data_IF_511936889769
#
_entry.id   IF_511936889769
#
_cell.length_a   1.000
_cell.length_b   1.000
_cell.length_c   1.000
_cell.angle_alpha   90.00
_cell.angle_beta   90.00
_cell.angle_gamma   90.00
#
_symmetry.space_group_name_H-M   'P 1'
#
loop_
_entity.id
_entity.type
_entity.pdbx_description
1 polymer ?
#
# COMPACT_ATOMS: atom_id res chain seq x y z
N UNK A 1 -8.73 -18.73 6.04
CA UNK A 1 -7.21 -19.21 6.62
C UNK A 1 -7.27 -20.33 7.68
N UNK A 2 -8.51 -21.45 6.95
CA UNK A 2 -8.44 -22.77 7.41
C UNK A 2 -7.17 -23.79 7.68
N UNK A 3 -6.88 -24.40 8.77
CA UNK A 3 -5.82 -25.24 8.74
C UNK A 3 -5.89 -26.10 7.47
N UNK A 4 -6.85 -26.72 6.95
CA UNK A 4 -7.10 -27.76 6.18
C UNK A 4 -8.49 -27.39 4.70
N UNK A 5 -8.58 -27.67 3.88
CA UNK A 5 -9.85 -27.81 2.87
C UNK A 5 -10.55 -28.91 3.23
N UNK A 6 -12.28 -28.15 3.68
CA UNK A 6 -13.31 -28.31 3.57
C UNK A 6 -13.57 -29.23 2.91
N UNK A 7 -15.13 -29.55 2.71
CA UNK A 7 -15.77 -30.31 2.00
C UNK A 7 -16.85 -28.69 0.82
N UNK A 8 -16.99 -27.89 2.33
CA UNK A 8 -17.64 -26.42 1.74
C UNK A 8 -16.20 -25.24 1.81
N UNK A 9 -16.98 -24.43 1.05
CA UNK A 9 -15.37 -23.58 0.93
C UNK A 9 -15.71 -22.15 1.47
N UNK A 10 -15.08 -21.75 2.58
CA UNK A 10 -15.62 -20.76 3.45
C UNK A 10 -15.68 -19.51 2.27
N UNK A 11 -16.50 -18.71 2.81
CA UNK A 11 -16.77 -17.00 2.14
C UNK A 11 -16.61 -16.34 2.61
N UNK A 12 -15.94 -16.14 4.10
CA UNK A 12 -15.85 -15.07 5.05
C UNK A 12 -14.44 -15.48 5.91
N UNK A 13 -13.35 -14.52 5.89
CA UNK A 13 -12.35 -14.31 6.88
C UNK A 13 -12.72 -14.75 8.49
N UNK A 14 -11.99 -15.12 9.24
CA UNK A 14 -12.11 -15.88 10.63
C UNK A 14 -11.05 -13.56 12.06
N UNK A 15 -12.07 -14.01 12.52
CA UNK A 15 -11.22 -12.90 13.40
C UNK A 15 -9.88 -12.78 13.40
N UNK A 16 -9.61 -13.58 13.64
CA UNK A 16 -7.31 -13.49 13.45
C UNK A 16 -6.88 -13.36 12.27
N UNK A 17 -7.61 -13.81 11.54
CA UNK A 17 -7.03 -13.30 9.84
C UNK A 17 -7.24 -11.81 9.72
N UNK A 18 -8.05 -11.18 10.13
CA UNK A 18 -8.85 -10.00 10.09
C UNK A 18 -8.15 -8.96 10.92
N UNK A 19 -7.25 -9.09 12.20
CA UNK A 19 -6.44 -8.82 13.11
C UNK A 19 -5.35 -8.77 12.53
N UNK A 20 -4.48 -9.69 12.20
CA UNK A 20 -3.36 -10.43 11.08
C UNK A 20 -3.26 -9.60 10.40
N UNK A 21 -4.28 -9.12 9.51
CA UNK A 21 -4.36 -8.39 8.49
C UNK A 21 -3.89 -6.73 8.38
N UNK A 22 -4.88 -6.40 9.82
CA UNK A 22 -4.86 -5.34 10.13
C UNK A 22 -3.15 -4.86 10.57
N UNK A 23 -2.83 -5.64 11.76
CA UNK A 23 -1.14 -5.71 11.86
C UNK A 23 -0.59 -5.53 10.76
N UNK A 24 -0.77 -6.61 9.79
CA UNK A 24 0.39 -6.25 8.66
C UNK A 24 0.52 -4.73 7.84
N UNK A 25 -1.08 -4.20 7.87
CA UNK A 25 -1.31 -2.72 7.28
C UNK A 25 -0.35 -1.86 8.21
N UNK A 26 -0.46 -1.82 9.53
CA UNK A 26 0.37 -1.26 10.91
C UNK A 26 1.11 -0.85 10.41
N UNK A 27 1.93 -1.88 10.07
CA UNK A 27 3.63 -2.53 9.92
C UNK A 27 4.43 -1.93 8.54
N UNK A 28 3.24 -1.08 7.43
CA UNK A 28 3.29 -1.28 6.33
C UNK A 28 3.46 -2.11 5.32
N UNK A 29 3.12 -3.66 5.28
CA UNK A 29 3.04 -4.06 4.39
C UNK A 29 2.43 -4.23 3.08
N UNK A 30 1.33 -3.43 3.41
CA UNK A 30 0.36 -2.92 2.03
C UNK A 30 0.88 -1.85 1.05
N UNK A 31 2.22 -1.39 1.14
CA UNK A 31 2.65 -0.92 0.68
C UNK A 31 2.67 -0.44 -1.59
N UNK A 32 2.62 -2.11 -1.42
CA UNK A 32 2.52 -2.70 -3.04
C UNK A 32 1.31 -2.86 -3.40
N UNK A 33 0.11 -2.86 -2.54
CA UNK A 33 -0.76 -3.06 -2.84
C UNK A 33 -2.12 -1.80 -2.66
N UNK A 34 -1.46 -1.07 -2.69
CA UNK A 34 -2.03 0.97 -3.04
C UNK A 34 -2.10 1.20 -4.39
N UNK A 35 -0.89 0.88 -5.42
CA UNK A 35 -0.96 0.90 -6.76
C UNK A 35 -2.23 0.42 -7.45
N UNK A 36 -2.86 1.06 -7.85
CA UNK A 36 -4.22 0.56 -8.36
C UNK A 36 -3.78 0.32 -9.97
N UNK A 37 -3.60 -1.04 -10.19
CA UNK A 37 -3.39 -1.42 -11.82
C UNK A 37 -3.74 0.07 -12.93
N UNK A 38 -3.19 -0.21 -14.25
CA UNK A 38 -3.68 0.82 -14.46
C UNK A 38 -4.34 0.20 -16.18
N UNK A 39 -4.10 -1.07 -16.08
CA UNK A 39 -4.82 -1.96 -16.85
C UNK A 39 -5.00 -3.82 -16.73
N UNK A 40 -5.88 -4.37 -16.60
CA UNK A 40 -6.34 -5.88 -16.82
C UNK A 40 -5.94 -6.55 -17.80
N UNK A 41 -5.94 -7.81 -17.63
CA UNK A 41 -4.68 -9.09 -18.56
C UNK A 41 -6.29 -9.56 -19.96
N UNK A 42 -7.03 -9.19 -18.87
CA UNK A 42 -8.78 -9.57 -19.61
C UNK A 42 -9.50 -8.29 -20.19
N UNK A 43 -10.62 -8.81 -21.33
CA UNK A 43 -11.63 -8.11 -21.78
C UNK A 43 -11.93 -7.12 -20.65
N UNK A 44 -12.55 -5.83 -20.97
CA UNK A 44 -13.00 -5.05 -20.04
C UNK A 44 -13.84 -5.47 -19.41
N UNK A 45 -14.88 -5.72 -17.97
CA UNK A 45 -15.42 -6.41 -17.33
C UNK A 45 -16.33 -5.16 -16.40
N UNK A 46 -17.45 -4.68 -16.95
CA UNK A 46 -18.38 -3.70 -16.25
C UNK A 46 -18.72 -4.25 -14.85
N UNK A 47 -18.69 -3.69 -13.87
CA UNK A 47 -18.38 -3.96 -12.44
C UNK A 47 -18.20 -4.67 -11.16
N UNK A 48 -16.61 -4.67 -12.33
CA UNK A 48 -15.52 -5.11 -11.27
C UNK A 48 -14.96 -4.70 -10.61
N UNK A 49 -15.30 -3.17 -10.80
CA UNK A 49 -14.65 -1.91 -9.92
C UNK A 49 -13.13 -1.36 -10.53
N UNK A 50 -12.94 -1.82 -11.76
CA UNK A 50 -11.79 -0.87 -12.46
C UNK A 50 -12.37 -0.45 -13.29
N UNK A 51 -12.07 0.91 -13.88
CA UNK A 51 -12.58 1.65 -14.78
C UNK A 51 -11.43 1.40 -16.19
N UNK A 52 -11.94 0.76 -16.82
CA UNK A 52 -10.93 -0.13 -17.93
C UNK A 52 -11.71 0.70 -19.51
N UNK A 53 -11.17 0.43 -20.74
CA UNK A 53 -11.05 1.00 -21.80
C UNK A 53 -12.57 0.85 -22.36
N UNK A 54 -13.37 1.48 -22.71
CA UNK A 54 -14.57 1.68 -22.83
C UNK A 54 -15.68 2.14 -21.64
N UNK A 55 -15.86 2.52 -20.61
CA UNK A 55 -16.27 3.25 -18.90
C UNK A 55 -15.76 3.89 -18.93
N UNK A 56 -16.36 4.76 -18.31
CA UNK A 56 -16.61 5.96 -17.40
C UNK A 56 -16.51 5.94 -16.24
N UNK A 57 -17.02 4.97 -15.81
CA UNK A 57 -16.72 4.82 -14.36
C UNK A 57 -17.01 3.47 -13.91
N UNK A 58 -17.14 2.65 -12.78
CA UNK A 58 -16.88 0.92 -12.55
C UNK A 58 -17.08 1.29 -10.85
N UNK A 59 -18.16 1.20 -10.34
CA UNK A 59 -18.63 1.32 -8.80
C UNK A 59 -18.93 0.02 -8.59
N UNK A 60 -18.43 -1.01 -9.15
CA UNK A 60 -18.88 -2.53 -8.50
C UNK A 60 -19.72 -2.99 -9.36
N UNK A 61 -20.34 -4.21 -8.37
CA UNK A 61 -22.00 -4.73 -8.64
C UNK A 61 -23.30 -3.90 -8.58
N UNK A 62 -23.94 -4.01 -9.45
CA UNK A 62 -25.11 -3.40 -9.20
C UNK A 62 -25.82 -3.26 -8.11
N UNK A 63 -25.71 -4.58 -7.02
CA UNK A 63 -26.38 -4.68 -5.89
C UNK A 63 -25.24 -4.06 -5.13
N UNK A 64 -24.41 -3.52 -4.87
CA UNK A 64 -23.52 -2.81 -3.86
C UNK A 64 -23.07 -1.36 -4.18
N UNK A 65 -23.90 -1.13 -5.78
CA UNK A 65 -23.63 -0.07 -6.22
C UNK A 65 -23.94 1.59 -5.62
N UNK A 66 -23.78 2.12 -4.67
CA UNK A 66 -23.82 2.80 -3.84
C UNK A 66 -24.22 4.26 -4.78
N UNK A 67 -23.12 4.09 -5.36
CA UNK A 67 -22.62 5.74 -6.59
C UNK A 67 -23.78 5.94 -7.45
N UNK A 68 -23.84 7.95 -7.01
CA UNK A 68 -25.10 8.50 -7.86
C UNK A 68 -24.61 8.99 -9.02
N UNK A 69 -23.84 8.54 -8.97
CA UNK A 69 -23.09 9.31 -10.45
C UNK A 69 -22.72 8.33 -11.55
N UNK A 70 -22.50 7.46 -10.82
CA UNK A 70 -22.24 5.72 -12.36
C UNK A 70 -23.44 4.83 -12.34
N UNK A 71 -23.49 4.78 -13.41
CA UNK A 71 -24.60 3.77 -13.78
C UNK A 71 -23.97 2.72 -13.95
N UNK A 72 -24.25 1.38 -13.08
CA UNK A 72 -23.77 0.16 -12.44
C UNK A 72 -23.65 -0.86 -13.45
N UNK A 73 -24.97 -0.25 -14.36
CA UNK A 73 -25.28 -1.57 -15.44
C UNK A 73 -24.41 -1.03 -16.99
N UNK A 74 -24.21 -0.19 -16.56
CA UNK A 74 -23.65 0.42 -18.49
C UNK A 74 -22.13 0.99 -17.85
N UNK A 75 -21.71 1.06 -16.76
CA UNK A 75 -20.12 1.80 -16.60
C UNK A 75 -20.13 3.28 -17.13
N UNK A 76 -21.31 3.85 -17.19
CA UNK A 76 -21.10 5.16 -17.76
C UNK A 76 -21.54 6.03 -16.52
N UNK A 77 -21.16 7.34 -16.81
CA UNK A 77 -21.48 8.22 -15.94
C UNK A 77 -22.85 8.67 -16.39
N UNK A 78 -23.60 8.71 -15.17
CA UNK A 78 -24.91 9.60 -14.96
C UNK A 78 -25.21 11.26 -15.66
N UNK A 79 -26.24 11.72 -16.78
CA UNK A 79 -26.31 12.82 -17.08
C UNK A 79 -25.51 14.04 -16.16
N UNK A 80 -24.82 14.75 -16.98
CA UNK A 80 -23.91 16.21 -16.08
C UNK A 80 -22.71 15.46 -15.26
N UNK A 81 -22.60 14.43 -15.23
CA UNK A 81 -21.42 14.35 -14.32
C UNK A 81 -20.32 14.35 -15.20
N UNK A 82 -19.08 14.17 -14.63
CA UNK A 82 -18.00 14.68 -15.15
C UNK A 82 -17.21 14.18 -14.32
N UNK A 83 -17.51 13.19 -13.11
CA UNK A 83 -16.63 12.40 -12.56
C UNK A 83 -17.65 11.30 -11.62
N UNK A 84 -16.69 9.91 -11.05
CA UNK A 84 -17.62 9.19 -10.70
C UNK A 84 -16.86 8.65 -9.90
N UNK A 85 -15.63 8.39 -9.45
CA UNK A 85 -15.16 7.78 -9.16
C UNK A 85 -13.67 8.25 -8.40
N UNK A 86 -12.79 8.03 -7.73
CA UNK A 86 -11.45 8.78 -6.89
C UNK A 86 -11.48 9.58 -5.68
N UNK A 87 -10.50 9.78 -4.92
CA UNK A 87 -11.21 10.30 -3.73
C UNK A 87 -11.03 11.93 -3.92
N UNK A 88 -10.62 12.59 -5.39
CA UNK A 88 -11.09 13.76 -5.44
C UNK A 88 -12.12 14.23 -6.74
N UNK A 89 -13.49 12.77 -6.51
CA UNK A 89 -14.66 13.28 -6.94
C UNK A 89 -15.94 13.22 -5.78
N UNK A 90 -16.65 14.73 -6.00
CA UNK A 90 -17.87 14.86 -4.96
C UNK A 90 -18.73 14.12 -5.34
N UNK A 91 -19.11 13.07 -4.69
CA UNK A 91 -20.58 12.03 -4.96
C UNK A 91 -21.47 13.21 -4.80
N UNK A 92 -21.28 14.11 -4.35
CA UNK A 92 -22.98 14.75 -4.79
C UNK A 92 -23.19 15.58 -5.74
N UNK A 93 -22.30 16.08 -6.10
CA UNK A 93 -22.11 16.69 -6.98
C UNK A 93 -21.63 16.27 -8.81
N UNK A 94 -21.10 14.88 -8.32
CA UNK A 94 -20.30 14.30 -9.81
C UNK A 94 -19.45 15.04 -10.71
N UNK A 95 -18.78 16.24 -9.65
CA UNK A 95 -17.96 17.22 -9.94
C UNK A 95 -16.08 17.03 -9.21
N UNK A 96 -15.40 17.32 -9.68
CA UNK A 96 -14.35 17.35 -9.49
C UNK A 96 -14.11 18.26 -8.06
N UNK A 97 -13.47 17.53 -7.10
CA UNK A 97 -13.21 18.90 -5.82
C UNK A 97 -12.05 19.93 -6.03
N UNK A 98 -12.29 20.85 -5.37
CA UNK A 98 -11.69 22.06 -6.01
C UNK A 98 -10.51 21.85 -5.68
N UNK A 99 -9.28 22.84 -6.10
CA UNK A 99 -8.19 22.22 -5.82
C UNK A 99 -7.69 22.73 -4.31
N UNK A 100 -6.86 22.09 -3.85
CA UNK A 100 -6.30 22.09 -2.32
C UNK A 100 -6.97 21.16 -1.53
N UNK A 101 -8.13 21.02 -1.82
CA UNK A 101 -8.81 19.92 -1.09
C UNK A 101 -7.82 18.68 -0.72
N UNK A 102 -7.46 18.40 0.47
CA UNK A 102 -7.15 17.10 0.63
C UNK A 102 -7.95 15.83 0.55
N UNK A 103 -6.71 14.76 -0.24
CA UNK A 103 -7.77 13.59 -0.77
C UNK A 103 -6.86 12.29 -0.09
N UNK A 104 -5.45 12.38 0.17
CA UNK A 104 -4.64 11.64 1.14
C UNK A 104 -4.01 12.44 2.20
N UNK A 105 -4.46 11.74 3.62
CA UNK A 105 -3.39 12.62 4.34
C UNK A 105 -2.53 11.78 4.43
N UNK A 106 -1.07 12.50 5.08
CA UNK A 106 0.25 11.60 5.40
C UNK A 106 0.20 10.61 6.52
N UNK A 107 0.30 9.35 6.43
CA UNK A 107 0.54 8.10 6.91
C UNK A 107 1.00 8.06 8.04
N UNK A 108 2.75 8.61 7.85
CA UNK A 108 3.81 8.35 8.41
C UNK A 108 4.74 9.80 8.58
N UNK A 109 5.33 10.04 9.68
CA UNK A 109 6.23 11.46 9.68
C UNK A 109 7.04 11.58 8.59
N UNK A 110 7.21 10.28 7.33
CA UNK A 110 8.10 10.18 6.36
C UNK A 110 7.64 10.76 4.94
N UNK A 111 6.39 10.36 5.10
CA UNK A 111 5.25 10.86 4.47
C UNK A 111 4.57 12.34 4.21
N UNK A 112 3.85 13.00 2.95
CA UNK A 112 2.91 14.05 2.28
C UNK A 112 1.79 13.36 2.16
N UNK A 113 1.03 14.45 2.57
CA UNK A 113 -0.40 14.39 2.02
C UNK A 113 -0.48 15.28 0.82
N UNK A 114 -1.55 14.72 0.05
CA UNK A 114 -1.92 14.97 -1.45
C UNK A 114 -3.05 15.71 -1.43
N UNK A 115 -3.41 17.06 -2.58
CA UNK A 115 -4.49 17.35 -2.38
C UNK A 115 -4.96 17.16 -3.92
N UNK A 116 -5.89 17.88 -4.03
CA UNK A 116 -7.07 17.50 -5.33
C UNK A 116 -6.12 18.76 -6.30
N UNK A 117 -5.90 18.45 -7.67
CA UNK A 117 -5.87 19.96 -8.56
C UNK A 117 -7.13 20.58 -8.92
N UNK A 118 -8.55 20.13 -9.04
CA UNK A 118 -9.53 20.64 -9.46
C UNK A 118 -9.91 20.35 -10.54
N UNK A 119 -9.30 19.30 -11.23
CA UNK A 119 -8.94 19.41 -12.63
C UNK A 119 -9.51 17.42 -12.98
N UNK A 120 -8.83 16.46 -12.07
CA UNK A 120 -9.13 14.88 -12.05
C UNK A 120 -9.78 14.76 -10.83
N UNK A 121 -10.30 13.43 -11.04
CA UNK A 121 -11.16 12.97 -10.04
C UNK A 121 -10.40 11.79 -9.02
N UNK A 122 -9.18 11.34 -9.71
CA UNK A 122 -8.29 10.95 -8.58
C UNK A 122 -7.50 12.28 -8.39
N UNK A 123 -6.70 11.30 -6.57
CA UNK A 123 -5.96 11.88 -5.88
C UNK A 123 -4.55 11.71 -6.89
N UNK A 124 -3.89 13.00 -6.99
CA UNK A 124 -2.47 12.84 -7.44
C UNK A 124 -1.65 11.74 -7.16
N UNK A 125 -0.34 11.38 -7.48
CA UNK A 125 0.78 10.40 -7.11
C UNK A 125 1.09 10.53 -6.03
N UNK A 126 1.38 9.75 -5.24
CA UNK A 126 1.43 9.57 -3.86
C UNK A 126 3.11 9.99 -3.64
N UNK A 127 3.44 11.13 -3.19
CA UNK A 127 4.57 11.73 -2.89
C UNK A 127 5.15 11.55 -1.29
N UNK A 128 6.26 11.67 -0.87
CA UNK A 128 6.69 11.95 0.44
C UNK A 128 8.46 12.45 0.69
N UNK A 129 8.55 12.84 1.68
CA UNK A 129 9.59 13.75 1.96
C UNK A 129 11.14 12.37 1.41
N UNK A 130 12.26 13.42 1.42
CA UNK A 130 13.39 13.05 0.25
C UNK A 130 14.01 12.19 1.24
N UNK A 131 14.50 11.12 0.38
CA UNK A 131 15.55 10.29 1.11
C UNK A 131 16.47 10.85 2.04
N UNK A 132 16.97 10.15 3.32
CA UNK A 132 18.03 11.11 3.96
C UNK A 132 17.04 12.03 4.87
N UNK A 133 16.03 12.76 4.90
CA UNK A 133 15.40 13.45 5.72
C UNK A 133 15.12 12.89 7.01
N UNK A 134 15.79 13.29 8.18
CA UNK A 134 15.41 12.64 10.03
C UNK A 134 14.27 12.37 10.09
N UNK A 135 14.54 11.23 10.83
CA UNK A 135 12.82 10.43 11.43
C UNK A 135 13.34 10.29 12.67
N UNK A 136 12.27 9.43 13.60
CA UNK A 136 12.03 8.90 14.39
C UNK A 136 12.92 9.92 15.78
N UNK A 137 12.68 10.71 16.14
CA UNK A 137 13.44 12.11 16.56
C UNK A 137 15.20 11.90 16.17
N UNK A 138 15.58 11.47 14.98
CA UNK A 138 16.85 11.79 14.62
C UNK A 138 17.49 10.99 14.56
N UNK A 139 17.17 9.10 14.77
CA UNK A 139 17.56 7.84 15.02
C UNK A 139 17.90 7.19 14.17
N UNK A 140 17.30 7.71 12.89
CA UNK A 140 16.52 7.00 11.56
C UNK A 140 16.60 8.17 10.10
N UNK A 141 16.24 7.59 9.24
CA UNK A 141 16.12 8.59 8.22
C UNK A 141 15.21 7.87 7.16
N UNK A 142 14.51 9.13 6.70
CA UNK A 142 13.41 8.54 5.74
C UNK A 142 13.92 8.06 4.51
N UNK A 143 13.07 6.73 4.01
CA UNK A 143 13.45 5.95 2.82
C UNK A 143 12.43 5.68 1.72
N UNK A 144 12.43 6.13 0.93
CA UNK A 144 10.71 5.90 0.05
C UNK A 144 9.54 5.85 0.43
N UNK A 145 9.64 6.86 1.26
CA UNK A 145 9.11 7.77 2.22
C UNK A 145 8.46 6.54 3.35
N UNK A 146 9.12 5.84 4.00
CA UNK A 146 9.32 5.17 4.95
C UNK A 146 10.32 5.31 6.49
N UNK A 147 9.57 5.48 7.65
CA UNK A 147 10.92 5.65 8.58
C UNK A 147 11.38 4.40 8.98
N UNK A 148 12.31 3.75 8.58
CA UNK A 148 13.02 2.63 9.08
C UNK A 148 13.81 2.28 10.01
N UNK A 149 13.31 1.96 11.39
CA UNK A 149 14.66 1.29 12.05
C UNK A 149 14.73 -0.45 12.12
N UNK A 150 16.04 -0.68 12.96
CA UNK A 150 16.10 -2.33 12.65
C UNK A 150 14.92 -2.83 13.89
N UNK A 151 14.98 -1.87 14.82
CA UNK A 151 13.25 -2.44 16.04
C UNK A 151 12.52 -2.49 15.09
N UNK A 152 11.83 -1.61 13.64
CA UNK A 152 10.42 -1.85 13.19
C UNK A 152 10.56 -3.11 12.46
N UNK A 153 11.94 -3.39 12.00
CA UNK A 153 12.10 -4.37 11.44
C UNK A 153 11.89 -5.79 12.08
N UNK A 154 12.55 -5.91 12.91
CA UNK A 154 12.19 -6.92 14.51
C UNK A 154 11.31 -7.18 14.71
N UNK A 155 10.00 -5.91 15.04
CA UNK A 155 8.92 -5.97 15.37
C UNK A 155 7.93 -6.99 13.95
N UNK A 156 8.69 -6.26 13.12
CA UNK A 156 7.49 -7.20 12.18
C UNK A 156 8.02 -8.34 11.75
N UNK A 157 8.92 -8.91 11.69
CA UNK A 157 9.89 -10.18 11.45
C UNK A 157 9.42 -11.35 13.05
N UNK A 158 9.47 -11.00 14.39
CA UNK A 158 8.71 -11.37 15.39
C UNK A 158 7.84 -11.02 16.18
N UNK A 159 6.43 -10.14 16.00
CA UNK A 159 6.16 -9.48 16.72
C UNK A 159 6.27 -8.30 17.37
N UNK A 160 5.05 -8.00 18.22
CA UNK A 160 5.36 -6.58 19.06
C UNK A 160 6.50 -6.60 19.94
N UNK A 161 7.01 -8.04 20.48
CA UNK A 161 8.05 -8.13 21.59
C UNK A 161 9.53 -8.10 20.90
N UNK A 162 9.52 -8.10 19.24
CA UNK A 162 10.79 -8.01 18.38
C UNK A 162 11.67 -7.26 18.66
N UNK A 163 12.93 -6.75 19.15
CA UNK A 163 13.71 -5.74 18.98
C UNK A 163 15.30 -6.03 18.94
N UNK A 164 15.55 -4.87 18.24
CA UNK A 164 17.22 -5.05 18.14
C UNK A 164 18.09 -5.26 18.93
N UNK A 165 19.04 -6.15 18.27
CA UNK A 165 19.91 -6.73 19.07
C UNK A 165 21.24 -6.06 19.79
N UNK A 166 21.96 -5.95 20.60
CA UNK A 166 23.18 -5.65 21.08
C UNK A 166 23.77 -4.48 19.48
N UNK A 167 24.77 -3.88 19.71
CA UNK A 167 25.45 -3.48 18.54
C UNK A 167 26.97 -4.76 18.59
N UNK A 168 27.23 -5.03 19.67
CA UNK A 168 28.38 -6.29 19.23
C UNK A 168 27.65 -7.60 18.74
N UNK A 169 26.24 -7.34 18.55
CA UNK A 169 25.57 -8.79 17.61
C UNK A 169 25.65 -8.64 15.99
N UNK A 170 25.78 -7.40 15.84
CA UNK A 170 26.23 -7.70 14.14
C UNK A 170 27.57 -7.38 14.10
N UNK A 171 28.94 -7.79 15.15
CA UNK A 171 29.69 -7.70 14.23
C UNK A 171 29.71 -9.26 13.93
N UNK A 172 28.67 -10.18 13.85
CA UNK A 172 29.14 -11.83 13.28
C UNK A 172 28.86 -11.59 11.67
N UNK A 173 28.25 -10.39 11.31
CA UNK A 173 28.33 -10.08 9.85
C UNK A 173 29.89 -9.96 9.21
N UNK A 174 30.81 -9.88 9.75
CA UNK A 174 31.75 -9.09 9.50
C UNK A 174 32.80 -11.00 8.93
N UNK A 175 31.82 -12.29 9.64
CA UNK A 175 32.37 -13.20 9.50
C UNK A 175 31.97 -13.94 8.20
N UNK A 176 30.91 -13.27 7.34
CA UNK A 176 30.07 -14.09 6.01
C UNK A 176 29.92 -15.01 6.08
N UNK A 177 29.23 -15.57 6.93
CA UNK A 177 28.71 -17.08 7.23
C UNK A 177 27.33 -16.80 7.13
N UNK A 178 26.30 -17.67 6.62
CA UNK A 178 24.65 -17.92 6.47
C UNK A 178 23.94 -17.37 7.53
N UNK A 179 24.56 -17.20 8.70
CA UNK A 179 23.84 -16.61 9.49
C UNK A 179 24.61 -15.10 10.10
N UNK A 180 25.54 -14.52 8.83
CA UNK A 180 25.52 -13.00 9.24
C UNK A 180 26.78 -12.67 8.26
N UNK A 181 26.35 -12.21 7.18
CA UNK A 181 26.67 -11.40 5.85
C UNK A 181 26.08 -9.80 5.88
N UNK A 182 26.70 -9.88 4.71
CA UNK A 182 25.98 -8.26 3.83
C UNK A 182 25.88 -8.90 2.39
N UNK A 183 25.60 -10.43 1.81
CA UNK A 183 25.01 -10.50 1.09
C UNK A 183 25.54 -12.19 0.44
N UNK A 184 25.08 -12.39 -0.38
CA UNK A 184 24.94 -14.09 -1.13
C UNK A 184 25.31 -13.86 -2.86
N UNK A 185 26.40 -14.18 -2.73
CA UNK A 185 27.15 -14.36 -4.15
C UNK A 185 26.75 -15.63 -4.77
N UNK A 186 26.03 -15.70 -5.89
CA UNK A 186 25.07 -16.67 -6.62
C UNK A 186 26.33 -17.38 -7.55
N UNK A 187 27.18 -16.85 -7.76
CA UNK A 187 28.55 -17.53 -8.74
C UNK A 187 29.42 -17.93 -8.05
N UNK A 188 29.45 -17.82 -7.23
CA UNK A 188 30.54 -18.60 -6.48
C UNK A 188 30.06 -19.37 -5.18
N UNK A 189 28.45 -19.12 -4.82
CA UNK A 189 27.84 -19.93 -3.78
C UNK A 189 28.42 -19.46 -2.37
N UNK A 190 28.88 -18.28 -1.75
CA UNK A 190 29.60 -18.13 -1.05
C UNK A 190 29.03 -16.71 -0.53
N UNK A 191 28.71 -16.36 1.14
CA UNK A 191 28.80 -15.53 1.76
C UNK A 191 29.59 -14.15 1.67
N UNK A 192 29.22 -12.97 1.46
CA UNK A 192 30.29 -11.80 2.06
C UNK A 192 30.12 -11.11 2.71
N UNK A 193 31.37 -11.16 3.09
CA UNK A 193 31.37 -10.30 4.57
C UNK A 193 31.29 -8.86 4.79
N UNK A 194 30.31 -8.43 5.55
CA UNK A 194 30.29 -7.03 5.92
C UNK A 194 32.05 -5.94 6.14
N UNK A 195 31.61 -4.80 5.72
CA UNK A 195 32.84 -3.89 5.96
C UNK A 195 33.12 -3.58 7.27
N UNK A 196 34.11 -3.33 8.20
CA UNK A 196 34.11 -3.15 9.53
C UNK A 196 33.54 -1.97 9.59
N UNK A 197 32.64 -1.60 10.45
CA UNK A 197 32.01 0.01 10.64
C UNK A 197 32.98 1.46 10.72
#
# INVERSE_FOLDING_TARGET
MAASSGSTSPIHWSSCSLEYLALAFEHGMDYCLRNKPAKLFDSPICGNGFVEPGEQCDCGLKENCDNPCCNASTCMLHSNASCATGECCDLKTCKPKNAGVECRNAEHECDLSEYCTGQSEFCPKDVFKIDGESCNMGKAFCYQGSCRTHNDQCKLLWGPSGSSSDSQCYNMNNKGTKLGNCGYNRLNSSYIKCDDP
#
